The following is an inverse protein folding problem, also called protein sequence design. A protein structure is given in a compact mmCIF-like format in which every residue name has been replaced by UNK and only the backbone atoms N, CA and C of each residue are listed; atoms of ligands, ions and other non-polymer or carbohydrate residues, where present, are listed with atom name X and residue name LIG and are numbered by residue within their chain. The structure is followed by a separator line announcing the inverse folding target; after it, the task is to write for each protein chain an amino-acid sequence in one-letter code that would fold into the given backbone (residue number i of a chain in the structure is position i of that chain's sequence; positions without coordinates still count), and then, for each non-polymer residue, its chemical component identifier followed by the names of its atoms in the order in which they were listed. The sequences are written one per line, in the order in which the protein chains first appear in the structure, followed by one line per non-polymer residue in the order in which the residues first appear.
data_IF_821707880653
#
_entry.id   IF_821707880653
#
_cell.length_a   1.000
_cell.length_b   1.000
_cell.length_c   1.000
_cell.angle_alpha   90.00
_cell.angle_beta   90.00
_cell.angle_gamma   90.00
#
_symmetry.space_group_name_H-M   'P 1'
#
loop_
_entity.id
_entity.type
_entity.pdbx_description
1 polymer ?
#
# COMPACT_ATOMS: atom_id res chain seq x y z
N UNK A 1 7.77 14.77 -2.95
CA UNK A 1 7.01 13.91 -3.62
C UNK A 1 6.29 13.62 -4.55
N UNK A 2 6.72 12.70 -5.84
CA UNK A 2 6.24 12.86 -7.06
C UNK A 2 4.27 12.72 -7.02
N UNK A 3 3.31 12.91 -7.41
CA UNK A 3 2.06 12.86 -7.36
C UNK A 3 1.40 12.69 -8.77
N UNK A 4 0.87 10.84 -8.84
CA UNK A 4 0.45 10.57 -10.04
C UNK A 4 -0.80 10.36 -9.78
N UNK A 5 -2.35 11.11 -10.42
CA UNK A 5 -3.12 10.71 -10.75
C UNK A 5 -3.57 9.30 -11.36
N UNK A 6 -4.60 8.15 -10.21
CA UNK A 6 -5.38 6.83 -10.42
C UNK A 6 -3.48 5.99 -10.63
N UNK A 7 -3.98 5.04 -9.96
CA UNK A 7 -2.96 3.69 -10.13
C UNK A 7 -2.21 3.39 -11.20
N UNK A 8 -3.29 3.04 -12.05
CA UNK A 8 -3.16 2.94 -13.43
C UNK A 8 -2.07 3.57 -14.62
N UNK A 9 -1.84 4.90 -13.76
CA UNK A 9 -0.60 5.71 -14.49
C UNK A 9 0.67 5.62 -14.01
N UNK A 10 1.11 4.98 -12.38
CA UNK A 10 1.66 5.25 -11.81
C UNK A 10 3.53 4.50 -12.34
N UNK A 11 3.13 3.64 -12.70
CA UNK A 11 3.93 2.75 -13.07
C UNK A 11 4.72 2.93 -14.11
N UNK A 12 3.86 2.89 -15.27
CA UNK A 12 4.90 3.58 -16.43
C UNK A 12 4.95 5.34 -16.68
N UNK A 13 4.76 5.93 -15.55
CA UNK A 13 5.18 7.14 -15.75
C UNK A 13 6.10 7.35 -14.93
N UNK A 14 6.54 6.66 -13.76
CA UNK A 14 7.59 6.66 -12.90
C UNK A 14 8.86 6.49 -13.57
N UNK A 15 8.48 4.85 -14.46
CA UNK A 15 9.15 4.51 -15.40
C UNK A 15 10.16 5.46 -16.45
N UNK A 16 9.42 5.80 -17.01
CA UNK A 16 10.44 7.26 -17.91
C UNK A 16 10.57 8.29 -16.92
N UNK A 17 9.79 8.77 -16.02
CA UNK A 17 10.48 9.28 -15.29
C UNK A 17 12.29 8.97 -14.76
N UNK A 18 12.54 8.25 -14.31
CA UNK A 18 13.42 7.33 -14.21
C UNK A 18 14.09 7.02 -15.13
N UNK A 19 13.71 6.83 -16.25
CA UNK A 19 14.88 7.06 -17.95
C UNK A 19 15.54 8.37 -17.99
N UNK A 20 14.50 9.27 -17.17
CA UNK A 20 14.96 10.66 -17.55
C UNK A 20 15.73 11.24 -16.57
N UNK A 21 16.28 10.74 -15.89
CA UNK A 21 16.80 11.05 -14.28
C UNK A 21 16.21 11.65 -13.28
N UNK A 22 14.89 11.53 -13.27
CA UNK A 22 14.15 12.25 -11.79
C UNK A 22 14.09 11.02 -11.25
N UNK A 23 14.98 10.88 -9.73
CA UNK A 23 14.90 9.70 -9.11
C UNK A 23 15.31 10.18 -7.76
N UNK A 24 16.01 11.93 -7.59
CA UNK A 24 15.44 12.84 -6.36
C UNK A 24 14.11 13.18 -5.68
N UNK A 25 13.85 11.78 -5.01
CA UNK A 25 12.28 12.18 -4.83
C UNK A 25 11.88 11.39 -3.42
N UNK A 26 11.60 11.11 -2.44
CA UNK A 26 11.45 10.38 -0.99
C UNK A 26 10.34 9.18 -1.04
N UNK A 27 8.70 9.98 -2.09
CA UNK A 27 7.60 9.44 -2.12
C UNK A 27 6.92 9.93 -3.53
N UNK A 28 6.43 8.63 -3.51
CA UNK A 28 5.00 8.05 -4.48
C UNK A 28 3.59 8.56 -4.12
N UNK A 29 3.17 9.54 -4.54
CA UNK A 29 1.58 10.01 -4.28
C UNK A 29 0.87 9.65 -5.31
N UNK A 30 -0.20 9.00 -4.93
CA UNK A 30 -1.07 8.14 -5.74
C UNK A 30 -2.41 8.73 -5.33
N UNK A 31 -3.55 9.70 -6.72
CA UNK A 31 -4.91 9.66 -6.13
C UNK A 31 -5.63 8.54 -6.36
N UNK A 32 -6.32 7.69 -5.56
CA UNK A 32 -7.26 6.61 -5.59
C UNK A 32 -8.72 7.29 -5.28
N UNK A 33 -9.55 7.05 -6.83
CA UNK A 33 -10.95 7.20 -6.56
C UNK A 33 -11.65 5.69 -6.99
N UNK A 34 -12.05 5.35 -6.68
CA UNK A 34 -13.00 3.90 -6.99
C UNK A 34 -13.71 3.74 -8.12
N UNK A 35 -14.32 5.18 -8.32
CA UNK A 35 -15.12 5.42 -9.61
C UNK A 35 -14.20 5.76 -10.97
N UNK A 36 -12.96 5.49 -10.75
CA UNK A 36 -11.89 6.13 -12.03
C UNK A 36 -11.02 5.04 -12.14
N UNK A 37 -10.96 4.05 -11.17
CA UNK A 37 -9.91 2.93 -11.07
C UNK A 37 -10.35 2.22 -11.01
N UNK A 38 -9.82 0.81 -11.76
CA UNK A 38 -9.62 -0.61 -12.01
C UNK A 38 -9.23 -1.31 -11.09
N UNK A 39 -8.77 -0.64 -10.00
CA UNK A 39 -7.90 -1.15 -8.92
C UNK A 39 -9.00 -1.28 -7.59
N UNK A 40 -9.65 -2.58 -7.22
CA UNK A 40 -10.15 -2.88 -5.72
C UNK A 40 -8.99 -2.59 -4.55
N UNK A 41 -9.31 -2.33 -3.61
CA UNK A 41 -8.66 -2.40 -2.32
C UNK A 41 -7.66 -3.31 -2.17
N UNK A 42 -8.27 -4.36 -2.69
CA UNK A 42 -7.00 -5.52 -2.94
C UNK A 42 -5.99 -5.74 -3.56
N UNK A 43 -6.75 -4.97 -4.93
CA UNK A 43 -4.98 -4.91 -6.14
C UNK A 43 -4.37 -3.77 -6.04
N UNK A 44 -5.19 -2.12 -5.05
CA UNK A 44 -4.47 -0.97 -4.63
C UNK A 44 -3.09 -1.40 -3.66
N UNK A 45 -3.74 -2.15 -3.00
CA UNK A 45 -2.25 -2.72 -1.44
C UNK A 45 -1.31 -3.34 -2.18
N UNK A 46 -1.51 -4.21 -2.81
CA UNK A 46 -0.40 -5.03 -4.27
C UNK A 46 0.27 -4.29 -4.81
N UNK A 47 -0.31 -2.95 -5.68
CA UNK A 47 0.17 -2.43 -6.29
C UNK A 47 1.04 -1.39 -5.72
N UNK A 48 0.83 -1.00 -4.13
CA UNK A 48 1.67 0.05 -3.48
C UNK A 48 2.52 -0.65 -3.07
N UNK A 49 2.75 -2.37 -2.96
CA UNK A 49 3.52 -2.59 -2.15
C UNK A 49 4.39 -3.14 -3.41
N UNK A 50 4.50 -3.36 -4.66
CA UNK A 50 5.41 -3.71 -5.94
C UNK A 50 6.02 -2.02 -5.94
N UNK A 51 5.54 -0.99 -6.18
CA UNK A 51 5.98 0.43 -6.24
C UNK A 51 7.00 0.53 -4.93
N UNK A 52 6.56 0.79 -3.85
CA UNK A 52 7.91 0.39 -2.66
C UNK A 52 9.15 -0.47 -2.85
N UNK A 53 9.03 -1.52 -3.34
CA UNK A 53 10.07 -2.49 -3.70
C UNK A 53 10.78 -2.42 -4.86
N UNK A 54 10.13 -1.74 -6.03
CA UNK A 54 10.72 -1.66 -7.74
C UNK A 54 11.38 -0.24 -7.37
N UNK A 55 10.84 0.81 -6.56
CA UNK A 55 11.66 2.18 -6.99
C UNK A 55 11.99 2.59 -5.54
N UNK A 56 12.21 1.73 -4.85
CA UNK A 56 12.92 2.03 -3.55
C UNK A 56 12.35 3.07 -2.77
N UNK A 57 10.95 3.67 -2.64
CA UNK A 57 10.49 4.97 -2.50
C UNK A 57 9.38 4.56 -1.51
N UNK A 58 8.70 5.42 -0.44
CA UNK A 58 7.53 5.49 0.04
C UNK A 58 6.62 5.88 -0.82
N UNK A 59 5.37 5.46 -0.58
CA UNK A 59 4.17 5.12 -0.93
C UNK A 59 3.04 5.75 -0.22
N UNK A 60 1.98 6.97 -0.56
CA UNK A 60 0.66 7.26 0.04
C UNK A 60 -0.07 6.93 -0.91
N UNK A 61 -0.93 7.49 -0.38
CA UNK A 61 -2.90 7.86 -1.05
C UNK A 61 -2.65 9.26 -0.71
N UNK A 62 -2.59 10.02 -1.83
CA UNK A 62 -2.41 12.31 -1.19
C UNK A 62 -4.09 12.38 -2.10
N UNK A 63 -4.82 11.37 -2.44
CA UNK A 63 -6.39 11.94 -3.16
C UNK A 63 -6.95 10.67 -3.16
N UNK A 64 -8.14 10.93 -2.35
CA UNK A 64 -9.29 10.00 -1.99
C UNK A 64 -10.50 10.67 -1.53
N UNK A 65 -11.62 9.76 -2.09
CA UNK A 65 -13.19 10.29 -1.38
C UNK A 65 -14.23 9.65 -1.76
N UNK A 66 -14.86 9.10 -0.82
CA UNK A 66 -16.42 8.24 -0.88
C UNK A 66 -17.25 9.15 -0.44
N UNK A 67 -18.72 8.56 -1.27
CA UNK A 67 -19.96 9.41 -1.08
C UNK A 67 -20.69 8.59 0.02
N UNK A 68 -20.61 9.76 0.82
CA UNK A 68 -21.52 9.28 2.40
C UNK A 68 -23.27 10.24 1.82
N UNK A 69 -23.70 10.30 0.97
CA UNK A 69 -25.01 10.02 0.05
C UNK A 69 -24.98 10.44 -1.66
N UNK A 70 -26.10 10.21 -1.82
CA UNK A 70 -25.90 10.14 -3.43
C UNK A 70 -26.83 11.55 -3.82
N UNK A 71 -27.57 12.10 -2.66
CA UNK A 71 -28.32 13.43 -2.13
C UNK A 71 -27.66 14.53 -2.86
N UNK A 72 -28.20 15.52 -3.17
CA UNK A 72 -27.58 16.95 -3.32
C UNK A 72 -29.02 18.13 -2.92
N UNK A 73 -28.34 19.25 -2.44
CA UNK A 73 -29.25 20.12 -2.31
C UNK A 73 -29.63 20.99 -3.34
N UNK A 74 -30.17 22.13 -3.38
CA UNK A 74 -30.79 22.82 -4.35
C UNK A 74 -29.84 23.83 -4.88
N UNK A 75 -28.88 23.52 -5.56
CA UNK A 75 -27.30 23.82 -6.52
C UNK A 75 -27.95 23.77 -7.87
N UNK A 76 -26.58 24.56 -8.10
CA UNK A 76 -26.29 24.35 -9.94
C UNK A 76 -25.09 23.42 -9.91
N UNK A 77 -24.12 23.37 -9.08
CA UNK A 77 -23.03 22.54 -8.89
C UNK A 77 -23.45 21.23 -8.85
N UNK A 78 -22.76 20.52 -9.89
CA UNK A 78 -23.69 18.92 -10.03
C UNK A 78 -22.25 18.23 -9.19
N UNK A 79 -22.56 17.34 -8.24
CA UNK A 79 -21.90 16.76 -7.80
C UNK A 79 -20.65 15.51 -8.63
N UNK A 80 -19.58 15.42 -8.70
CA UNK A 80 -18.80 14.75 -9.50
C UNK A 80 -18.75 13.37 -8.69
N UNK A 81 -18.94 12.83 -7.22
CA UNK A 81 -19.01 11.51 -7.16
C UNK A 81 -20.18 10.83 -7.20
N UNK A 82 -20.43 10.13 -7.95
CA UNK A 82 -21.53 9.69 -8.10
C UNK A 82 -21.95 8.29 -7.79
N UNK A 83 -22.74 7.54 -8.47
CA UNK A 83 -23.23 5.90 -8.32
C UNK A 83 -22.01 4.95 -8.13
N UNK A 84 -21.12 5.23 -9.46
CA UNK A 84 -20.09 4.53 -10.06
C UNK A 84 -19.14 4.45 -9.42
N UNK A 85 -18.94 5.34 -7.99
CA UNK A 85 -17.59 5.30 -7.00
C UNK A 85 -18.09 4.23 -5.77
N UNK A 86 -19.77 3.67 -5.71
CA UNK A 86 -19.73 2.25 -4.85
C UNK A 86 -19.42 1.35 -5.05
N UNK A 87 -18.72 0.81 -4.02
CA UNK A 87 -18.50 -0.93 -3.71
C UNK A 87 -19.46 -1.34 -3.23
N UNK A 88 -19.04 -2.64 -3.19
CA UNK A 88 -20.20 -3.62 -2.50
C UNK A 88 -20.17 -3.81 -0.70
N UNK A 89 -20.55 -3.64 -0.02
CA UNK A 89 -20.16 -3.49 1.11
C UNK A 89 -20.31 -2.00 1.94
N UNK A 90 -20.07 -1.00 0.52
CA UNK A 90 -19.83 0.43 1.43
C UNK A 90 -20.62 1.11 1.14
N UNK A 91 -22.12 1.20 1.16
CA UNK A 91 -23.28 2.16 0.87
C UNK A 91 -23.09 3.67 0.70
N UNK A 92 -23.67 4.55 -0.09
CA UNK A 92 -23.58 5.63 0.14
C UNK A 92 -24.22 6.37 1.61
N UNK A 93 -23.43 6.21 2.52
CA UNK A 93 -24.10 6.40 3.68
C UNK A 93 -22.58 6.82 5.00
N UNK A 94 -22.92 7.54 5.87
CA UNK A 94 -21.77 8.18 6.87
C UNK A 94 -21.27 6.83 7.25
N UNK A 95 -21.65 5.48 7.96
CA UNK A 95 -21.52 4.66 8.25
C UNK A 95 -20.25 3.92 6.63
N UNK A 96 -20.65 3.70 5.51
CA UNK A 96 -20.18 3.60 4.29
C UNK A 96 -18.99 4.14 4.30
N UNK A 97 -18.90 5.54 3.98
CA UNK A 97 -17.90 6.10 4.01
C UNK A 97 -16.91 5.87 5.01
N UNK A 98 -17.00 5.93 6.48
CA UNK A 98 -16.31 5.65 7.29
C UNK A 98 -15.78 4.12 7.14
N UNK A 99 -16.28 3.34 6.91
CA UNK A 99 -16.09 1.96 6.72
C UNK A 99 -14.72 1.88 5.66
N UNK A 100 -15.37 2.55 4.33
CA UNK A 100 -14.38 2.50 3.03
C UNK A 100 -12.74 3.27 4.03
N UNK A 101 -13.35 4.30 4.38
CA UNK A 101 -12.10 4.88 4.53
C UNK A 101 -11.06 4.56 5.73
N UNK A 102 -11.47 3.28 6.39
CA UNK A 102 -11.15 2.46 7.50
C UNK A 102 -9.91 1.48 6.63
N UNK A 103 -10.64 0.44 5.90
CA UNK A 103 -10.26 -0.28 4.98
C UNK A 103 -9.49 -0.41 4.44
N UNK A 104 -9.26 1.35 3.44
CA UNK A 104 -8.27 1.51 2.53
C UNK A 104 -7.22 1.93 3.52
N UNK A 105 -7.47 2.87 4.50
CA UNK A 105 -6.15 3.26 5.54
C UNK A 105 -5.63 1.84 5.88
N UNK A 106 -6.28 0.49 6.48
CA UNK A 106 -5.60 -0.35 6.67
C UNK A 106 -4.81 -1.26 4.97
N UNK A 107 -5.48 -0.71 4.24
CA UNK A 107 -5.05 -1.98 3.22
C UNK A 107 -3.79 -1.11 3.13
N UNK A 108 -3.69 0.41 3.07
CA UNK A 108 -2.19 1.06 2.77
C UNK A 108 -1.50 0.45 3.29
N UNK A 109 -1.75 0.54 5.22
CA UNK A 109 -1.17 0.11 6.39
C UNK A 109 -0.33 -1.20 6.04
N UNK A 110 -1.33 -2.26 5.37
CA UNK A 110 -0.86 -3.55 5.37
C UNK A 110 0.23 -3.77 4.23
N UNK A 111 -0.06 -2.69 3.12
CA UNK A 111 1.31 -3.32 2.31
C UNK A 111 2.43 -2.43 2.27
N UNK A 112 2.32 -1.79 3.47
CA UNK A 112 3.69 -1.14 4.25
C UNK A 112 3.64 0.07 3.30
N UNK A 113 1.98 0.95 2.94
CA UNK A 113 2.31 2.11 2.73
C UNK A 113 2.59 3.19 3.74
N UNK A 114 2.71 4.61 3.66
CA UNK A 114 2.50 5.40 4.91
C UNK A 114 1.34 6.25 5.38
N UNK A 115 0.28 6.01 4.35
CA UNK A 115 -1.25 6.49 4.50
C UNK A 115 -1.96 7.45 3.77
N UNK A 116 -3.32 7.80 3.93
CA UNK A 116 -4.07 8.34 3.37
C UNK A 116 -4.15 9.56 3.57
N UNK A 117 -4.90 10.62 2.84
CA UNK A 117 -4.91 11.26 2.92
C UNK A 117 -6.27 12.28 1.75
N UNK A 118 -7.18 12.62 2.38
CA UNK A 118 -8.65 12.87 1.98
C UNK A 118 -8.86 14.18 1.49
N UNK A 119 -9.34 14.35 0.02
CA UNK A 119 -9.56 15.18 -0.63
C UNK A 119 -11.21 16.10 -0.57
N UNK A 120 -10.49 17.24 -0.05
CA UNK A 120 -11.39 18.18 0.27
C UNK A 120 -12.86 17.78 1.13
N UNK A 121 -12.38 17.48 2.22
CA UNK A 121 -13.58 16.93 3.45
C UNK A 121 -14.29 17.82 3.99
N UNK A 122 -13.91 19.43 2.99
CA UNK A 122 -15.22 20.46 4.05
C UNK A 122 -15.45 21.23 2.93
N UNK A 123 -15.85 21.06 1.18
CA UNK A 123 -16.05 21.32 -0.16
C UNK A 123 -17.88 21.27 0.39
N UNK A 124 -18.40 21.41 1.30
CA UNK A 124 -19.68 22.12 1.79
C UNK A 124 -20.71 23.00 0.54
N UNK A 125 -21.43 22.94 0.16
CA UNK A 125 -21.76 23.55 -0.50
C UNK A 125 -22.66 25.13 0.04
N UNK A 126 -22.36 26.20 -0.53
CA UNK A 126 -22.74 27.61 -0.49
C UNK A 126 -23.40 28.78 -1.46
N UNK A 127 -23.89 29.55 -0.90
CA UNK A 127 -24.60 30.35 -1.81
C UNK A 127 -23.51 31.10 -2.61
N UNK A 128 -22.32 30.83 -2.88
CA UNK A 128 -21.66 31.35 -3.97
C UNK A 128 -21.17 30.72 -5.29
N UNK A 129 -20.94 31.21 -6.40
CA UNK A 129 -21.01 30.78 -7.28
C UNK A 129 -19.42 30.60 -7.73
N UNK A 130 -19.11 29.73 -8.70
CA UNK A 130 -17.72 29.49 -9.46
C UNK A 130 -18.33 29.56 -10.82
N UNK A 131 -17.41 29.95 -11.98
CA UNK A 131 -17.73 29.73 -13.76
C UNK A 131 -18.27 28.43 -13.93
N UNK A 132 -18.72 27.27 -13.04
CA UNK A 132 -19.22 26.24 -13.25
C UNK A 132 -20.72 25.95 -12.16
N UNK A 133 -20.79 26.71 -11.45
CA UNK A 133 -22.32 26.33 -10.88
C UNK A 133 -22.20 26.98 -9.76
N UNK A 134 -23.23 27.62 -8.74
CA UNK A 134 -23.34 27.73 -7.38
C UNK A 134 -23.47 26.83 -6.63
N UNK A 135 -23.04 26.51 -5.89
CA UNK A 135 -23.01 25.53 -4.48
C UNK A 135 -21.35 24.68 -4.95
N UNK A 136 -21.53 23.48 -4.21
CA UNK A 136 -20.17 22.93 -4.44
C UNK A 136 -20.30 21.20 -5.26
N UNK A 137 -19.08 21.13 -6.26
CA UNK A 137 -19.33 19.57 -7.39
C UNK A 137 -18.85 18.45 -6.40
N UNK A 138 -18.75 18.73 -4.98
CA UNK A 138 -18.06 17.31 -3.59
C UNK A 138 -18.83 17.24 -2.54
N UNK A 139 -20.40 17.97 -2.22
CA UNK A 139 -20.74 18.16 -0.95
C UNK A 139 -21.24 16.86 -0.43
N UNK A 140 -21.28 15.79 -1.73
CA UNK A 140 -21.83 14.58 -1.05
C UNK A 140 -20.60 13.53 -0.57
N UNK A 141 -19.44 13.92 -0.70
CA UNK A 141 -18.14 13.10 -0.57
C UNK A 141 -17.47 13.81 0.40
N UNK A 142 -18.34 14.92 1.24
CA UNK A 142 -17.66 15.74 2.31
C UNK A 142 -17.62 15.00 3.64
N UNK A 143 -17.15 15.61 4.63
CA UNK A 143 -17.29 14.93 6.09
C UNK A 143 -18.54 15.53 6.58
N UNK A 144 -18.90 16.45 5.81
CA UNK A 144 -20.37 17.71 6.50
C UNK A 144 -21.50 17.29 6.18
N UNK A 145 -22.82 17.40 7.19
CA UNK A 145 -24.16 16.81 6.34
C UNK A 145 -24.34 18.13 6.11
N UNK A 146 -24.45 18.36 4.66
CA UNK A 146 -25.13 19.87 4.10
C UNK A 146 -26.46 19.50 4.58
N UNK A 147 -27.10 18.85 5.25
CA UNK A 147 -28.87 18.38 5.02
C UNK A 147 -29.67 18.86 6.79
N UNK A 148 -28.11 18.84 7.19
CA UNK A 148 -28.28 19.06 9.15
C UNK A 148 -27.52 20.10 9.21
N UNK A 149 -27.32 21.72 8.70
CA UNK A 149 -26.90 22.82 9.16
C UNK A 149 -25.18 22.49 9.42
N UNK A 150 -23.95 21.58 8.27
CA UNK A 150 -23.08 20.63 8.38
C UNK A 150 -22.83 20.68 9.61
N UNK A 151 -23.43 19.59 10.20
CA UNK A 151 -22.62 19.07 11.20
C UNK A 151 -21.92 17.61 10.43
N UNK A 152 -20.83 17.81 11.37
CA UNK A 152 -19.81 16.09 11.52
C UNK A 152 -20.34 14.86 11.38
N UNK A 153 -20.07 14.57 10.26
CA UNK A 153 -20.15 12.72 9.83
C UNK A 153 -19.07 11.96 10.65
N UNK A 154 -19.88 10.82 10.91
CA UNK A 154 -19.02 9.81 11.25
C UNK A 154 -17.69 9.10 10.48
N UNK A 155 -17.70 10.02 9.09
CA UNK A 155 -16.70 9.43 8.35
C UNK A 155 -15.60 10.10 8.68
N UNK A 156 -14.99 11.00 9.29
CA UNK A 156 -13.93 11.93 9.76
C UNK A 156 -13.09 10.63 11.19
N UNK A 157 -14.47 10.00 11.54
CA UNK A 157 -13.87 9.06 12.67
C UNK A 157 -12.81 7.70 11.90
N UNK A 158 -12.53 7.67 10.75
CA UNK A 158 -11.29 7.10 10.31
C UNK A 158 -10.03 7.50 10.57
N UNK A 159 -10.34 8.90 10.74
CA UNK A 159 -8.67 10.27 11.93
C UNK A 159 -8.53 9.15 12.97
N UNK A 160 -9.34 8.77 13.92
CA UNK A 160 -9.19 7.87 15.39
C UNK A 160 -8.72 6.12 15.20
N UNK A 161 -9.18 5.80 14.21
CA UNK A 161 -9.42 4.16 14.24
C UNK A 161 -8.13 3.43 14.34
N UNK A 162 -8.28 2.39 15.21
CA UNK A 162 -7.49 1.64 15.26
C UNK A 162 -6.45 0.93 14.74
N UNK A 163 -5.37 1.23 13.66
CA UNK A 163 -4.80 0.87 12.52
C UNK A 163 -3.63 -0.38 12.98
N UNK A 164 -3.81 -1.14 12.69
CA UNK A 164 -2.17 -1.87 12.18
C UNK A 164 -1.08 -1.35 11.90
N UNK A 165 -0.48 -0.66 12.57
CA UNK A 165 0.73 0.04 11.54
C UNK A 165 2.04 -0.96 11.50
N UNK A 166 2.54 -1.11 10.31
CA UNK A 166 3.48 -1.78 9.88
C UNK A 166 4.97 -1.30 10.52
N UNK A 167 5.45 -2.66 10.49
CA UNK A 167 6.85 -2.87 11.76
C UNK A 167 8.52 -2.39 10.52
N UNK A 168 9.05 -1.56 10.41
CA UNK A 168 10.12 -1.97 9.74
C UNK A 168 10.72 -3.28 10.08
N UNK A 169 11.71 -3.87 9.49
CA UNK A 169 12.22 -4.97 9.43
C UNK A 169 13.27 -5.61 8.40
N UNK A 170 14.91 -5.69 8.84
CA UNK A 170 15.48 -6.34 7.26
C UNK A 170 15.23 -7.71 7.39
N UNK A 171 15.32 -8.47 6.48
CA UNK A 171 15.76 -10.11 6.25
C UNK A 171 16.52 -10.68 5.21
N UNK A 172 17.40 -10.67 5.89
CA UNK A 172 19.05 -11.53 5.03
C UNK A 172 18.97 -12.72 5.17
N UNK A 173 20.44 -13.23 4.33
CA UNK A 173 20.54 -14.25 4.10
C UNK A 173 22.03 -14.48 4.11
N UNK A 174 22.29 -15.43 5.61
CA UNK A 174 23.81 -15.41 5.83
C UNK A 174 24.31 -16.56 4.91
N UNK A 175 25.32 -16.33 3.92
CA UNK A 175 25.70 -17.46 3.07
C UNK A 175 27.49 -18.27 3.86
N UNK A 176 27.22 -19.17 3.64
CA UNK A 176 28.72 -19.64 3.88
C UNK A 176 29.71 -20.08 2.44
N UNK A 177 30.97 -19.48 2.38
CA UNK A 177 31.13 -19.98 1.04
C UNK A 177 31.40 -18.77 -0.11
N UNK A 178 31.54 -19.62 -1.20
CA UNK A 178 31.47 -18.65 -2.75
C UNK A 178 30.00 -18.32 -2.38
N UNK A 179 30.14 -16.62 -2.56
CA UNK A 179 29.18 -15.63 -2.56
C UNK A 179 28.61 -15.26 -4.00
N UNK A 180 26.80 -15.44 -4.77
CA UNK A 180 26.81 -15.05 -5.79
C UNK A 180 26.81 -13.80 -6.24
N UNK A 181 26.28 -13.51 -7.27
CA UNK A 181 26.61 -11.96 -7.23
C UNK A 181 24.94 -11.56 -6.90
N UNK A 182 24.18 -12.04 -7.13
CA UNK A 182 22.67 -11.42 -6.60
C UNK A 182 22.28 -12.91 -5.89
N UNK A 183 21.49 -12.80 -4.93
CA UNK A 183 20.62 -13.67 -4.36
C UNK A 183 18.77 -12.92 -5.08
N UNK A 184 17.61 -13.97 -5.44
CA UNK A 184 16.86 -13.75 -5.63
C UNK A 184 16.06 -14.15 -4.51
N UNK A 185 15.33 -13.51 -3.96
CA UNK A 185 14.43 -13.63 -2.86
C UNK A 185 12.71 -14.44 -3.46
N UNK A 186 12.04 -15.03 -3.74
CA UNK A 186 10.73 -15.29 -3.82
C UNK A 186 10.23 -15.07 -2.19
N UNK A 187 8.72 -14.32 -2.55
CA UNK A 187 8.31 -13.95 -1.19
C UNK A 187 6.68 -13.34 -1.66
N UNK A 188 5.87 -13.69 -0.83
CA UNK A 188 4.58 -13.45 -0.80
C UNK A 188 4.28 -12.60 0.51
N UNK A 189 4.30 -10.98 0.41
CA UNK A 189 4.35 -10.07 1.39
C UNK A 189 3.13 -9.94 1.88
N UNK A 190 2.10 -10.32 0.85
CA UNK A 190 0.74 -9.36 0.75
C UNK A 190 -0.59 -10.97 0.96
N UNK A 191 -0.13 -12.13 0.92
CA UNK A 191 -1.24 -13.22 1.00
C UNK A 191 -1.91 -13.35 -0.77
N UNK A 192 -1.14 -12.66 -1.66
CA UNK A 192 -1.92 -12.47 -2.84
C UNK A 192 -1.35 -12.56 -3.94
N UNK A 193 0.01 -13.42 -3.89
CA UNK A 193 0.91 -13.93 -4.53
C UNK A 193 2.94 -13.70 -4.75
N UNK A 194 3.39 -14.58 -4.81
CA UNK A 194 4.88 -14.97 -5.09
C UNK A 194 5.60 -13.66 -5.71
N UNK A 195 6.31 -13.00 -5.31
CA UNK A 195 7.16 -11.85 -6.12
C UNK A 195 8.46 -12.45 -6.08
N UNK A 196 9.35 -12.14 -7.46
CA UNK A 196 10.81 -12.70 -7.27
C UNK A 196 11.15 -11.12 -7.06
N UNK A 197 12.04 -10.90 -6.25
CA UNK A 197 13.18 -9.98 -5.82
C UNK A 197 14.18 -9.99 -6.06
N UNK A 198 15.03 -9.10 -6.89
CA UNK A 198 16.52 -9.45 -6.90
C UNK A 198 17.61 -8.38 -5.79
N UNK A 199 17.85 -9.19 -5.08
CA UNK A 199 18.74 -8.56 -3.90
C UNK A 199 20.22 -8.61 -3.84
N UNK A 200 20.87 -7.43 -4.51
CA UNK A 200 22.44 -7.16 -4.98
C UNK A 200 23.02 -7.54 -3.24
N UNK A 201 24.31 -7.32 -3.48
CA UNK A 201 24.79 -7.62 -2.03
C UNK A 201 25.14 -6.28 -1.40
N UNK A 202 25.08 -5.95 0.16
CA UNK A 202 25.19 -4.47 0.21
C UNK A 202 26.88 -4.31 0.22
N UNK A 203 27.17 -2.92 0.52
CA UNK A 203 28.35 -3.11 0.99
C UNK A 203 29.46 -3.64 1.99
N UNK A 204 28.75 -4.35 2.71
CA UNK A 204 29.50 -5.11 4.21
C UNK A 204 28.95 -6.46 3.11
N UNK A 205 28.89 -6.90 1.70
CA UNK A 205 29.17 -8.06 1.53
C UNK A 205 27.65 -8.93 1.73
N UNK A 206 26.72 -8.69 2.71
CA UNK A 206 25.40 -9.11 3.55
C UNK A 206 23.92 -8.68 2.03
N UNK A 207 23.24 -10.07 1.79
CA UNK A 207 22.02 -10.08 1.15
C UNK A 207 21.22 -9.28 2.23
N UNK A 208 20.64 -8.41 1.94
CA UNK A 208 19.81 -7.71 2.95
C UNK A 208 18.47 -7.07 1.77
N UNK A 209 16.78 -7.58 2.32
CA UNK A 209 16.10 -6.77 1.91
C UNK A 209 15.34 -5.85 3.28
N UNK A 210 15.48 -4.99 3.32
CA UNK A 210 14.51 -3.41 4.14
C UNK A 210 13.22 -3.50 3.75
N UNK A 211 12.35 -4.23 4.32
CA UNK A 211 10.77 -3.69 4.41
C UNK A 211 9.68 -3.60 5.84
N UNK A 212 8.42 -3.21 5.69
CA UNK A 212 7.68 -3.28 6.57
C UNK A 212 6.33 -3.47 5.98
N UNK A 213 6.01 -4.49 7.33
CA UNK A 213 4.58 -5.09 7.37
C UNK A 213 3.96 -5.27 8.72
N UNK A 214 2.93 -5.06 8.28
CA UNK A 214 2.01 -5.26 9.99
C UNK A 214 2.83 -6.12 11.11
N UNK A 215 3.03 -5.98 11.99
CA UNK A 215 2.97 -6.92 13.13
C UNK A 215 2.51 -7.95 13.03
N UNK A 216 3.07 -9.18 12.84
CA UNK A 216 2.39 -10.64 13.51
C UNK A 216 1.74 -11.46 12.13
N UNK A 217 2.02 -10.37 10.69
CA UNK A 217 2.08 -11.01 9.12
C UNK A 217 2.66 -12.21 9.01
N UNK A 218 1.75 -13.09 8.58
CA UNK A 218 2.97 -14.28 8.01
C UNK A 218 3.77 -14.14 6.82
N UNK A 219 4.65 -13.87 7.04
CA UNK A 219 5.49 -14.29 5.54
C UNK A 219 6.00 -15.46 4.90
N UNK A 220 5.73 -15.92 3.66
CA UNK A 220 6.39 -17.27 2.58
C UNK A 220 7.47 -16.91 1.93
N UNK A 221 8.72 -17.69 2.32
CA UNK A 221 9.47 -16.88 1.45
C UNK A 221 10.86 -17.79 1.09
N UNK A 222 11.65 -17.71 0.17
CA UNK A 222 12.72 -18.96 -0.05
C UNK A 222 13.95 -17.50 -1.00
N UNK A 223 15.19 -18.22 -0.59
CA UNK A 223 15.99 -17.55 -1.63
C UNK A 223 16.55 -18.78 -2.62
N UNK A 224 16.72 -17.95 -3.63
CA UNK A 224 17.52 -18.70 -4.40
C UNK A 224 19.23 -17.98 -4.69
N UNK A 225 20.14 -18.80 -5.07
CA UNK A 225 21.29 -18.33 -5.67
C UNK A 225 21.28 -18.01 -7.15
N UNK A 226 20.65 -18.17 -7.65
CA UNK A 226 20.46 -18.18 -9.03
C UNK A 226 18.81 -17.81 -9.58
N UNK A 227 18.13 -16.78 -11.13
CA UNK A 227 17.47 -16.85 -10.98
C UNK A 227 16.80 -18.71 -10.86
N UNK A 228 15.19 -18.64 -10.43
CA UNK A 228 14.55 -19.87 -10.38
C UNK A 228 14.33 -20.04 -11.23
N UNK A 229 14.66 -21.36 -12.40
CA UNK A 229 13.85 -22.05 -13.23
C UNK A 229 13.10 -23.00 -12.50
N UNK A 230 13.50 -23.72 -11.84
CA UNK A 230 13.33 -25.12 -10.67
C UNK A 230 13.33 -24.32 -9.22
N UNK A 231 13.28 -25.35 -8.42
CA UNK A 231 13.98 -25.01 -6.71
C UNK A 231 15.27 -25.57 -6.15
N UNK A 232 16.03 -26.31 -7.58
CA UNK A 232 17.75 -26.19 -7.55
C UNK A 232 18.19 -25.74 -6.92
N UNK A 233 17.94 -23.89 -7.34
CA UNK A 233 18.93 -23.30 -6.75
C UNK A 233 18.28 -22.60 -5.65
N UNK A 234 17.68 -23.45 -4.57
CA UNK A 234 17.21 -22.79 -3.86
C UNK A 234 18.44 -22.59 -2.50
N UNK A 235 18.35 -21.38 -1.74
CA UNK A 235 19.44 -21.57 -0.40
C UNK A 235 18.98 -22.00 0.61
N UNK A 236 17.10 -22.26 0.92
CA UNK A 236 16.76 -22.90 2.35
C UNK A 236 16.16 -24.00 2.06
N UNK A 237 16.87 -25.32 2.43
CA UNK A 237 16.10 -26.48 2.68
C UNK A 237 15.86 -27.12 4.15
N UNK A 238 15.08 -28.60 4.00
CA UNK A 238 14.66 -29.15 5.73
C UNK A 238 13.40 -29.18 5.59
N UNK A 239 12.94 -29.97 6.53
CA UNK A 239 11.63 -30.22 7.58
C UNK A 239 10.82 -28.39 7.70
N UNK A 240 11.34 -27.24 7.97
CA UNK A 240 10.75 -26.23 8.38
C UNK A 240 10.09 -25.49 7.11
N UNK A 241 10.51 -26.30 5.39
CA UNK A 241 9.35 -25.35 4.51
C UNK A 241 8.03 -26.04 4.52
N UNK A 242 7.29 -25.01 4.31
CA UNK A 242 5.59 -25.39 3.87
C UNK A 242 5.41 -26.14 2.98
N UNK A 243 4.46 -26.86 2.64
CA UNK A 243 4.03 -27.50 1.67
C UNK A 243 4.23 -27.27 0.17
N UNK A 244 4.48 -26.05 0.16
CA UNK A 244 5.07 -25.12 -1.33
C UNK A 244 5.94 -24.93 -1.01
N UNK A 245 7.77 -25.47 -0.44
CA UNK A 245 8.59 -25.18 -0.44
C UNK A 245 9.49 -24.05 0.12
N UNK A 246 8.65 -23.36 0.82
CA UNK A 246 8.68 -22.21 1.22
C UNK A 246 9.11 -22.10 2.79
N UNK A 247 9.60 -20.90 3.50
CA UNK A 247 9.75 -20.95 4.74
C UNK A 247 9.00 -19.83 5.00
N UNK A 248 8.40 -20.23 6.54
CA UNK A 248 6.95 -18.90 7.39
C UNK A 248 7.67 -18.45 8.19
N UNK A 249 7.96 -17.20 8.12
CA UNK A 249 8.42 -16.36 9.59
C UNK A 249 6.97 -15.33 9.89
N UNK A 250 6.79 -15.04 10.80
CA UNK A 250 6.10 -14.17 11.46
C UNK A 250 6.78 -12.67 11.74
N UNK A 251 5.88 -12.08 11.31
CA UNK A 251 6.53 -10.64 11.19
C UNK A 251 7.08 -10.13 12.69
N UNK A 252 8.29 -9.53 13.11
CA UNK A 252 8.48 -9.36 14.67
C UNK A 252 7.48 -8.19 14.97
N UNK A 253 7.24 -7.84 16.35
CA UNK A 253 6.37 -6.70 16.36
C UNK A 253 7.14 -5.36 17.03
N UNK A 254 8.74 -5.77 16.53
CA UNK A 254 8.89 -4.76 16.81
C UNK A 254 10.27 -4.46 15.78
N UNK A 255 10.90 -3.21 15.41
CA UNK A 255 11.59 -3.05 14.53
C UNK A 255 13.38 -4.21 14.68
N UNK A 256 13.26 -4.71 13.96
CA UNK A 256 14.31 -6.19 14.09
C UNK A 256 15.15 -6.36 12.35
N UNK A 257 16.15 -7.08 12.95
CA UNK A 257 17.32 -7.66 11.53
C UNK A 257 17.14 -8.81 11.68
N UNK A 258 16.39 -9.58 10.87
CA UNK A 258 16.29 -11.23 10.84
C UNK A 258 17.29 -11.52 9.75
N UNK A 259 17.84 -12.79 10.10
CA UNK A 259 18.78 -13.67 9.58
C UNK A 259 18.93 -14.63 9.43
N UNK A 260 19.04 -15.10 8.01
CA UNK A 260 18.42 -16.49 7.59
C UNK A 260 20.01 -17.22 7.31
N UNK A 261 20.00 -18.46 7.95
CA UNK A 261 21.63 -18.88 7.39
C UNK A 261 21.11 -20.01 6.58
N UNK A 262 21.99 -19.80 5.26
CA UNK A 262 21.64 -20.65 4.32
C UNK A 262 21.84 -22.75 4.21
N UNK A 263 20.86 -23.21 4.04
CA UNK A 263 20.74 -24.43 4.32
C UNK A 263 20.75 -24.94 5.18
N UNK A 264 19.65 -23.93 6.03
CA UNK A 264 19.67 -24.42 7.87
C UNK A 264 17.91 -23.72 7.81
N UNK A 265 17.36 -24.12 8.95
CA UNK A 265 16.47 -23.35 9.42
C UNK A 265 16.70 -22.57 10.65
N UNK A 266 17.75 -22.36 10.44
CA UNK A 266 18.29 -21.11 11.31
C UNK A 266 17.82 -19.84 11.93
N UNK A 267 17.48 -19.28 11.96
CA UNK A 267 16.64 -17.87 11.94
C UNK A 267 17.46 -17.40 13.33
N UNK A 268 17.89 -16.08 13.05
CA UNK A 268 18.16 -15.23 14.26
C UNK A 268 17.67 -13.93 14.10
N UNK A 269 16.95 -13.14 14.93
CA UNK A 269 16.07 -11.87 15.26
C UNK A 269 16.52 -11.17 15.92
N UNK A 270 17.06 -9.83 15.28
CA UNK A 270 18.47 -8.86 16.46
C UNK A 270 16.97 -7.88 16.39
N UNK A 271 17.27 -7.29 17.65
CA UNK A 271 16.34 -5.78 17.52
C UNK A 271 17.74 -4.81 16.80
N UNK A 272 16.52 -3.89 16.13
CA UNK A 272 17.47 -2.73 15.15
C UNK A 272 17.93 -1.85 15.96
#
# INVERSE_FOLDING_TARGET
IIHIAQPENVEGWLLAATDAGVVDFDIIGISYYTGWSDHSLRTLGNFINQLRHRFGKEVMIVETAYPWTLGSVRESATNIVDDTFLLDGYPASPEGQLDFMVDLTQTVYDAGGLGVIYWEPAWVSTDCSTLWGQGSHWENATFFDFRNDDEVLEGIEFLQADYMYPVDFSLSMILEGEQPETVFLRADFTGMGRRLLSIPPAADGRFVLNTRLPAGTEIHYQFFGALPANDDTALIYGACLDEEGMFVLTVPITASDIQHTAGTCDVAVHPS
#
